data_IF_084485177829
#
_entry.id   IF_084485177829
#
_cell.length_a   1.000
_cell.length_b   1.000
_cell.length_c   1.000
_cell.angle_alpha   90.00
_cell.angle_beta   90.00
_cell.angle_gamma   90.00
#
_symmetry.space_group_name_H-M   'P 1'
#
loop_
_entity.id
_entity.type
_entity.pdbx_description
1 polymer ?
#
# COMPACT_ATOMS: atom_id res chain seq x y z
N UNK A 1 4.05 17.11 5.72
CA UNK A 1 4.96 17.87 5.65
C UNK A 1 4.82 19.37 6.80
N UNK A 2 3.73 19.90 6.99
CA UNK A 2 4.02 20.64 8.15
C UNK A 2 4.72 20.67 9.22
N UNK A 3 4.14 19.25 9.75
CA UNK A 3 4.56 18.38 10.82
C UNK A 3 6.06 18.36 10.94
N UNK A 4 6.53 17.70 9.89
CA UNK A 4 8.04 17.96 9.53
C UNK A 4 8.89 19.25 9.64
N UNK A 5 8.42 20.45 9.47
CA UNK A 5 8.96 21.60 9.10
C UNK A 5 8.78 21.66 10.98
N UNK A 6 7.48 21.80 11.08
CA UNK A 6 7.28 22.17 12.94
C UNK A 6 8.61 21.18 13.89
N UNK A 7 8.61 20.13 13.07
CA UNK A 7 9.93 19.19 14.49
C UNK A 7 11.25 19.91 14.19
N UNK A 8 11.62 20.32 12.58
CA UNK A 8 12.34 20.64 12.64
C UNK A 8 13.46 22.10 13.10
N UNK A 9 12.06 22.71 13.01
CA UNK A 9 12.05 23.94 13.85
C UNK A 9 11.81 24.07 15.24
N UNK A 10 11.51 22.87 16.24
CA UNK A 10 11.34 23.10 17.54
C UNK A 10 11.79 22.08 18.53
N UNK A 11 12.09 21.27 17.64
CA UNK A 11 12.66 20.05 18.24
C UNK A 11 13.84 19.94 19.23
N UNK A 12 14.90 21.21 18.71
CA UNK A 12 15.45 21.40 19.63
C UNK A 12 15.45 21.85 21.23
N UNK A 13 14.19 22.39 21.15
CA UNK A 13 13.56 22.60 22.60
C UNK A 13 13.41 21.73 23.41
N UNK A 14 12.91 20.49 23.12
CA UNK A 14 12.65 19.15 23.45
C UNK A 14 14.00 18.33 23.55
N UNK A 15 15.39 18.72 23.40
CA UNK A 15 16.60 18.35 23.51
C UNK A 15 16.59 17.09 22.53
N UNK A 16 15.86 17.14 21.43
CA UNK A 16 16.33 16.69 19.99
C UNK A 16 16.77 17.03 19.03
N UNK A 17 17.71 16.50 18.49
CA UNK A 17 18.59 16.88 16.94
C UNK A 17 17.88 17.58 15.73
N UNK A 18 17.36 18.49 15.61
CA UNK A 18 16.45 18.87 14.40
C UNK A 18 17.29 18.42 12.97
N UNK A 19 19.18 18.18 13.07
CA UNK A 19 19.50 17.15 11.83
C UNK A 19 20.00 16.58 11.74
N UNK A 20 19.15 15.34 13.12
CA UNK A 20 18.89 13.81 13.05
C UNK A 20 17.88 13.29 13.28
N UNK A 21 17.20 13.43 11.98
CA UNK A 21 15.69 13.51 12.40
C UNK A 21 15.35 12.00 11.47
N UNK A 22 15.08 10.77 11.68
CA UNK A 22 14.62 9.52 11.12
C UNK A 22 13.25 9.69 11.05
N UNK A 23 12.55 9.27 9.90
CA UNK A 23 11.16 9.40 9.57
C UNK A 23 10.90 7.73 9.66
N UNK A 24 10.58 7.06 10.14
CA UNK A 24 9.48 5.50 10.02
C UNK A 24 7.96 5.72 10.02
N UNK A 25 7.50 4.43 9.40
CA UNK A 25 6.30 4.32 9.36
C UNK A 25 6.37 2.80 8.83
N UNK A 26 4.95 2.47 9.28
CA UNK A 26 4.54 0.95 8.60
C UNK A 26 3.46 1.20 7.55
N UNK A 27 3.14 0.41 6.49
CA UNK A 27 2.08 0.28 5.61
C UNK A 27 1.75 1.43 4.94
N UNK A 28 1.01 2.19 4.59
CA UNK A 28 1.13 3.37 4.04
C UNK A 28 1.24 4.51 4.62
N UNK A 29 2.00 4.64 6.02
CA UNK A 29 2.85 5.25 6.91
C UNK A 29 4.23 5.28 5.92
N UNK A 30 5.13 3.82 5.36
CA UNK A 30 5.71 3.23 4.83
C UNK A 30 5.81 4.09 3.50
N UNK A 31 4.69 3.86 2.70
CA UNK A 31 4.25 4.90 1.48
C UNK A 31 4.75 6.35 1.47
N UNK A 32 3.95 6.70 2.56
CA UNK A 32 4.39 8.32 3.29
C UNK A 32 5.93 8.80 3.22
N UNK A 33 6.19 7.73 4.09
CA UNK A 33 7.96 8.04 4.38
C UNK A 33 8.96 7.52 3.62
N UNK A 34 8.69 6.96 1.95
CA UNK A 34 8.88 6.81 0.73
C UNK A 34 8.70 8.28 -0.40
N UNK A 35 7.29 8.47 -0.27
CA UNK A 35 7.07 10.00 -1.20
C UNK A 35 7.98 11.29 -0.40
N UNK A 36 7.80 10.82 0.70
CA UNK A 36 8.32 12.23 1.87
C UNK A 36 10.51 12.19 0.74
N UNK A 37 10.81 10.75 0.60
CA UNK A 37 12.50 10.51 -0.06
C UNK A 37 12.39 11.18 -1.40
N UNK A 38 11.34 11.22 -2.13
CA UNK A 38 11.01 11.41 -3.72
C UNK A 38 10.50 13.06 -3.49
N UNK A 39 10.00 13.70 -2.83
CA UNK A 39 9.05 14.83 -2.68
C UNK A 39 10.57 16.21 -2.40
N UNK A 40 10.38 16.79 -3.33
CA UNK A 40 11.79 17.92 -3.53
C UNK A 40 11.07 19.11 -1.74
N UNK A 41 9.90 19.02 -2.02
CA UNK A 41 9.23 20.00 -1.19
C UNK A 41 9.75 19.57 0.88
N UNK A 42 10.12 18.01 0.72
CA UNK A 42 10.10 17.09 2.00
C UNK A 42 11.81 16.64 2.19
N UNK A 43 12.67 15.88 1.14
CA UNK A 43 13.58 15.69 1.64
C UNK A 43 14.79 16.50 2.56
N UNK A 44 14.81 17.50 2.45
CA UNK A 44 15.46 17.75 3.30
C UNK A 44 15.15 19.03 4.33
N UNK A 45 14.03 18.12 4.93
CA UNK A 45 13.46 17.94 6.35
C UNK A 45 13.73 17.37 7.18
N UNK A 46 14.58 15.60 7.00
CA UNK A 46 14.69 14.73 7.91
C UNK A 46 16.31 14.33 7.34
N UNK A 47 17.03 13.10 8.04
CA UNK A 47 17.95 12.75 7.67
C UNK A 47 18.05 11.35 7.35
N UNK A 48 17.45 10.51 7.45
CA UNK A 48 17.27 8.64 7.61
C UNK A 48 15.86 8.63 7.66
N UNK A 49 15.41 7.43 7.08
CA UNK A 49 14.18 7.41 6.50
C UNK A 49 14.54 5.23 7.02
N UNK A 50 13.03 4.91 7.79
CA UNK A 50 12.37 3.29 8.16
C UNK A 50 11.42 2.98 7.41
N UNK A 51 11.02 1.97 6.69
CA UNK A 51 9.69 1.78 5.83
C UNK A 51 9.52 0.06 5.90
N UNK A 52 8.59 -0.28 6.93
CA UNK A 52 7.98 -1.28 7.20
C UNK A 52 6.79 -1.52 5.98
N UNK A 53 7.05 -2.86 5.65
CA UNK A 53 5.57 -3.44 5.17
C UNK A 53 5.67 -2.14 3.74
N UNK A 54 5.85 -1.54 3.06
CA UNK A 54 5.17 -0.69 2.00
C UNK A 54 6.40 0.64 1.26
N UNK A 55 6.12 1.03 0.35
CA UNK A 55 7.10 1.46 -0.66
C UNK A 55 6.24 2.13 -1.83
N UNK A 56 6.73 3.53 -2.29
CA UNK A 56 6.11 4.73 -3.05
C UNK A 56 5.41 3.94 -4.87
N UNK A 57 6.17 2.44 -4.78
CA UNK A 57 5.94 1.84 -6.18
C UNK A 57 4.89 0.96 -5.74
N UNK A 58 4.49 0.44 -4.63
CA UNK A 58 3.35 -0.11 -4.81
C UNK A 58 2.07 0.11 -5.20
N UNK A 59 1.41 -0.68 -5.45
CA UNK A 59 -0.26 -1.00 -6.49
C UNK A 59 -0.97 0.42 -6.37
N UNK A 60 -1.12 0.28 -4.81
CA UNK A 60 -1.98 0.88 -3.82
C UNK A 60 -1.56 2.23 -3.08
N UNK A 61 -0.79 2.86 -3.40
CA UNK A 61 0.32 3.77 -3.10
C UNK A 61 -0.33 5.00 -3.78
N UNK A 62 -0.60 4.88 -5.16
CA UNK A 62 -0.45 6.58 -6.06
C UNK A 62 -1.77 6.02 -7.32
N UNK A 63 -2.83 6.72 -7.20
CA UNK A 63 -3.63 6.68 -8.20
C UNK A 63 -3.31 8.08 -9.24
N UNK A 64 -3.64 8.07 -10.63
CA UNK A 64 -3.81 8.85 -11.45
C UNK A 64 -4.86 9.86 -10.84
N UNK A 65 -3.99 11.14 -11.06
CA UNK A 65 -5.59 12.24 -11.41
C UNK A 65 -6.88 12.20 -11.75
N UNK A 66 -7.03 11.17 -13.25
CA UNK A 66 -7.83 11.30 -13.80
C UNK A 66 -9.26 10.98 -12.75
N UNK A 67 -8.53 9.47 -12.05
CA UNK A 67 -9.15 8.79 -11.60
C UNK A 67 -9.89 9.03 -9.76
N UNK A 68 -9.11 9.76 -9.24
CA UNK A 68 -8.94 10.47 -8.58
C UNK A 68 -10.14 11.78 -8.60
N UNK A 69 -9.96 12.30 -9.50
CA UNK A 69 -11.15 13.10 -10.24
C UNK A 69 -12.46 12.15 -9.91
N UNK A 70 -12.49 11.01 -10.69
CA UNK A 70 -14.05 10.33 -10.90
C UNK A 70 -14.20 9.46 -9.50
N UNK A 71 -13.40 9.17 -8.91
CA UNK A 71 -13.61 8.76 -7.62
C UNK A 71 -14.59 10.09 -6.90
N UNK A 72 -14.32 10.96 -6.65
CA UNK A 72 -14.34 12.11 -5.79
C UNK A 72 -15.76 12.25 -6.37
N UNK A 73 -16.05 12.28 -7.47
CA UNK A 73 -17.55 12.17 -8.25
C UNK A 73 -18.42 11.93 -7.72
N UNK A 74 -17.91 10.48 -7.94
CA UNK A 74 -18.61 9.04 -7.36
C UNK A 74 -19.24 9.37 -5.53
N UNK A 75 -18.07 9.75 -4.87
CA UNK A 75 -18.71 9.98 -3.43
C UNK A 75 -19.45 11.67 -3.15
N UNK A 76 -19.41 12.56 -4.27
CA UNK A 76 -20.66 13.60 -4.50
C UNK A 76 -21.55 13.01 -4.70
N UNK A 77 -21.47 12.13 -5.59
CA UNK A 77 -23.10 11.05 -6.26
C UNK A 77 -23.57 10.65 -4.90
N UNK A 78 -22.57 9.80 -4.70
CA UNK A 78 -23.46 8.80 -3.04
C UNK A 78 -23.83 9.71 -1.89
N UNK A 79 -23.38 10.97 -1.52
CA UNK A 79 -23.82 11.97 -0.60
C UNK A 79 -24.80 12.71 -1.09
N UNK A 80 -25.26 12.99 -2.92
CA UNK A 80 -26.03 13.98 -2.79
C UNK A 80 -26.26 15.24 -3.13
N UNK A 81 -24.30 14.94 -3.61
CA UNK A 81 -24.35 16.37 -3.78
C UNK A 81 -23.99 16.34 -5.33
N UNK A 82 -23.69 17.70 -5.95
CA UNK A 82 -23.54 17.75 -7.46
C UNK A 82 -21.86 16.86 -7.92
N UNK A 83 -21.99 15.88 -8.87
CA UNK A 83 -21.40 14.85 -9.19
C UNK A 83 -20.91 15.12 -11.01
N UNK A 84 -21.55 16.25 -11.42
CA UNK A 84 -21.04 16.63 -13.04
C UNK A 84 -19.57 17.38 -13.42
N UNK A 85 -18.73 16.63 -14.27
CA UNK A 85 -17.70 16.93 -14.24
C UNK A 85 -17.23 18.43 -14.82
N UNK A 86 -18.19 19.09 -14.90
CA UNK A 86 -18.63 20.76 -15.15
C UNK A 86 -18.47 21.47 -13.90
N UNK A 87 -18.96 20.77 -13.10
CA UNK A 87 -19.66 21.15 -11.86
C UNK A 87 -19.20 21.17 -10.03
N UNK A 88 -17.58 20.75 -10.23
CA UNK A 88 -16.73 20.59 -9.91
C UNK A 88 -16.66 21.93 -8.43
N UNK A 89 -16.57 22.72 -8.43
CA UNK A 89 -16.37 23.95 -7.69
C UNK A 89 -17.98 23.59 -6.40
N UNK A 90 -19.15 23.32 -7.42
CA UNK A 90 -20.34 23.18 -6.65
C UNK A 90 -20.10 21.84 -6.16
N UNK A 91 -19.59 20.87 -6.45
CA UNK A 91 -19.82 19.52 -5.73
C UNK A 91 -18.56 20.01 -4.33
N UNK A 92 -17.65 20.73 -4.64
CA UNK A 92 -16.43 20.69 -3.48
C UNK A 92 -16.87 21.90 -2.51
N UNK A 93 -18.03 22.39 -2.71
CA UNK A 93 -18.81 23.19 -2.04
C UNK A 93 -19.72 22.79 -1.04
N UNK A 94 -20.45 21.86 -1.59
CA UNK A 94 -20.85 20.64 -0.97
C UNK A 94 -20.85 20.21 0.12
N UNK A 95 -19.37 18.97 -0.80
CA UNK A 95 -18.48 18.05 0.52
C UNK A 95 -18.32 19.12 1.37
N UNK A 96 -17.85 19.75 1.62
CA UNK A 96 -17.52 20.79 2.61
C UNK A 96 -18.28 20.95 3.46
N UNK A 97 -19.80 20.96 3.51
CA UNK A 97 -20.59 21.02 3.95
C UNK A 97 -21.67 19.25 4.76
N UNK A 98 -20.77 18.47 4.21
CA UNK A 98 -21.55 17.28 4.68
C UNK A 98 -21.00 16.85 5.70
N UNK A 99 -21.90 16.25 6.97
CA UNK A 99 -21.15 15.44 7.59
C UNK A 99 -19.44 14.51 7.43
N UNK A 100 -18.58 14.66 8.12
CA UNK A 100 -17.48 13.86 7.89
C UNK A 100 -17.64 12.27 7.97
N UNK A 101 -18.55 11.93 8.88
CA UNK A 101 -18.68 10.59 9.28
C UNK A 101 -19.60 10.25 8.19
N UNK A 102 -20.74 10.55 7.19
CA UNK A 102 -21.48 10.15 5.98
C UNK A 102 -20.53 10.07 4.88
N UNK A 103 -19.31 11.19 4.70
CA UNK A 103 -18.16 11.36 3.52
C UNK A 103 -17.22 9.71 3.66
N UNK A 104 -16.79 9.31 5.08
CA UNK A 104 -15.98 8.21 5.41
C UNK A 104 -16.54 7.27 4.90
N UNK A 105 -18.03 6.52 5.11
CA UNK A 105 -19.08 5.66 5.36
C UNK A 105 -19.46 5.41 3.43
N UNK A 106 -19.29 6.37 2.74
CA UNK A 106 -19.71 6.39 1.33
C UNK A 106 -18.57 6.45 0.44
N UNK A 107 -17.57 6.59 1.00
CA UNK A 107 -16.09 6.33 0.15
C UNK A 107 -15.98 4.70 -1.23
N UNK A 108 -16.44 3.57 -0.18
CA UNK A 108 -16.18 2.40 -0.85
C UNK A 108 -17.48 2.03 -1.61
N UNK A 109 -16.85 2.34 -2.79
CA UNK A 109 -18.10 1.12 -3.94
C UNK A 109 -17.06 -0.08 -4.08
N UNK A 110 -17.33 -0.67 -5.58
CA UNK A 110 -16.75 -1.67 -6.34
C UNK A 110 -15.02 -2.06 -6.19
N UNK A 111 -14.63 -1.81 -5.19
CA UNK A 111 -13.02 -1.93 -5.20
C UNK A 111 -12.63 -3.03 -5.53
N UNK A 112 -11.28 -3.11 -5.83
CA UNK A 112 -9.97 -4.79 -5.93
C UNK A 112 -9.63 -4.95 -4.02
N UNK A 113 -9.10 -6.28 -4.31
CA UNK A 113 -8.55 -6.49 -3.04
C UNK A 113 -7.40 -5.06 -3.08
N UNK A 114 -6.51 -5.17 -1.75
CA UNK A 114 -6.04 -4.10 -0.97
C UNK A 114 -6.39 -2.55 -2.56
N UNK A 115 -7.21 -2.02 -2.79
CA UNK A 115 -7.76 -0.78 -3.40
C UNK A 115 -8.26 -0.15 -2.41
N UNK A 116 -7.35 0.74 -2.27
CA UNK A 116 -8.15 1.92 -1.10
C UNK A 116 -8.61 3.32 -2.06
N UNK A 117 -9.81 4.07 -1.92
CA UNK A 117 -10.67 4.73 -2.75
C UNK A 117 -9.82 6.18 -2.81
N UNK A 118 -9.49 6.71 -1.16
CA UNK A 118 -8.56 8.37 -1.43
C UNK A 118 -6.95 8.16 -1.22
N UNK A 119 -6.07 8.06 -1.80
CA UNK A 119 -4.73 7.61 -1.87
C UNK A 119 -3.89 9.15 -2.50
N UNK A 120 -2.98 9.44 -2.32
CA UNK A 120 -2.24 9.65 -2.98
C UNK A 120 -1.86 10.15 -4.15
N UNK A 121 -1.82 11.34 -5.07
CA UNK A 121 -1.72 11.49 -6.12
C UNK A 121 -0.37 12.31 -7.23
N UNK A 122 -0.22 12.36 -8.04
CA UNK A 122 0.75 12.74 -8.47
C UNK A 122 0.20 14.27 -8.76
N UNK A 123 0.64 15.74 -7.54
CA UNK A 123 -0.11 16.77 -7.89
C UNK A 123 0.37 18.05 -8.57
N UNK A 124 2.09 17.62 -8.85
CA UNK A 124 2.28 18.68 -9.49
C UNK A 124 3.52 19.47 -8.95
N UNK A 125 3.20 19.11 -7.39
CA UNK A 125 3.99 20.35 -6.46
C UNK A 125 4.60 19.27 -4.89
N UNK A 126 4.10 18.45 -4.38
CA UNK A 126 4.30 17.44 -3.52
C UNK A 126 5.20 16.54 -4.39
N UNK A 127 4.62 16.20 -5.39
CA UNK A 127 5.47 14.78 -6.58
C UNK A 127 4.91 15.11 -7.89
N UNK A 128 5.65 16.08 -8.71
CA UNK A 128 6.04 16.47 -9.73
C UNK A 128 6.28 14.80 -11.17
N UNK A 129 6.81 13.92 -10.38
CA UNK A 129 6.58 12.75 -11.18
C UNK A 129 6.06 11.09 -10.82
N UNK A 130 5.96 9.85 -11.13
CA UNK A 130 5.57 8.91 -10.71
C UNK A 130 6.76 8.62 -10.17
N UNK A 131 6.53 7.79 -8.73
CA UNK A 131 7.35 7.24 -8.25
C UNK A 131 8.74 6.11 -8.73
N UNK A 132 7.91 5.38 -9.73
CA UNK A 132 9.05 4.64 -10.88
C UNK A 132 9.66 5.30 -11.82
N UNK A 133 9.19 6.56 -11.82
CA UNK A 133 10.10 7.43 -12.92
C UNK A 133 11.10 7.99 -11.73
N UNK A 134 10.61 8.84 -10.61
CA UNK A 134 11.77 9.42 -9.71
C UNK A 134 12.69 8.48 -8.99
N UNK A 135 12.72 6.69 -9.02
CA UNK A 135 13.51 6.01 -8.96
C UNK A 135 14.29 5.43 -10.20
N UNK A 136 13.81 5.47 -11.42
CA UNK A 136 14.66 5.08 -12.55
C UNK A 136 15.49 6.22 -12.69
N UNK A 137 15.18 8.13 -12.69
CA UNK A 137 15.79 9.14 -12.71
C UNK A 137 17.11 9.08 -11.49
N UNK A 138 16.81 8.51 -10.58
CA UNK A 138 17.47 8.30 -9.22
C UNK A 138 16.75 10.01 -8.81
N UNK A 139 16.22 10.81 -9.02
CA UNK A 139 15.90 11.41 -8.17
C UNK A 139 14.96 11.45 -6.82
N UNK A 140 15.89 11.69 -6.04
CA UNK A 140 15.20 10.93 -4.38
C UNK A 140 16.89 11.46 -3.76
N UNK A 141 15.79 11.67 -2.05
CA UNK A 141 17.35 12.05 -1.13
C UNK A 141 18.14 10.83 -1.17
N UNK A 142 19.87 11.21 -1.21
CA UNK A 142 20.28 9.96 -0.83
C UNK A 142 20.68 10.34 0.32
N UNK A 143 20.29 9.14 1.11
CA UNK A 143 20.60 8.66 2.74
C UNK A 143 20.21 7.15 2.94
N UNK A 144 20.75 6.78 3.88
CA UNK A 144 20.50 5.23 4.82
C UNK A 144 19.32 4.93 4.90
N UNK A 145 19.05 3.89 4.38
CA UNK A 145 17.01 3.93 4.57
C UNK A 145 17.32 1.88 5.16
N UNK A 146 16.58 1.83 6.24
CA UNK A 146 16.36 0.14 6.41
C UNK A 146 14.77 0.30 6.06
N UNK A 147 14.34 -1.30 5.39
CA UNK A 147 13.17 -1.58 5.08
C UNK A 147 13.01 -2.96 5.21
N UNK A 148 11.73 -3.65 4.54
CA UNK A 148 11.26 -5.02 4.93
C UNK A 148 10.46 -5.19 4.94
N UNK A 149 9.88 -6.59 5.01
CA UNK A 149 8.49 -7.34 4.80
C UNK A 149 8.13 -8.34 6.22
N UNK A 150 6.97 -8.58 6.30
CA UNK A 150 6.34 -9.68 7.49
C UNK A 150 6.61 -10.90 6.17
N UNK A 151 6.50 -12.11 6.82
CA UNK A 151 6.38 -13.25 5.49
C UNK A 151 5.25 -13.74 5.46
N UNK A 152 3.60 -13.17 5.80
CA UNK A 152 2.43 -13.38 5.77
C UNK A 152 1.59 -11.68 5.41
N UNK A 153 2.08 -11.06 4.54
CA UNK A 153 1.70 -9.44 4.40
C UNK A 153 0.24 -9.89 3.49
N UNK A 154 -0.22 -10.68 2.84
CA UNK A 154 -2.02 -11.21 2.49
C UNK A 154 -2.96 -11.12 3.11
N UNK A 155 -2.66 -12.26 4.15
CA UNK A 155 -3.78 -12.71 5.06
C UNK A 155 -4.38 -12.00 5.67
N UNK A 156 -4.01 -10.93 6.18
CA UNK A 156 -5.19 -9.93 6.69
C UNK A 156 -6.28 -8.87 5.52
N UNK A 157 -5.83 -9.04 4.60
CA UNK A 157 -6.35 -8.56 3.14
C UNK A 157 -7.62 -9.50 3.01
N UNK A 158 -7.01 -11.01 2.88
CA UNK A 158 -8.01 -11.54 2.09
C UNK A 158 -8.85 -11.90 3.14
N UNK A 159 -8.68 -12.06 4.66
CA UNK A 159 -9.87 -12.02 5.56
C UNK A 159 -10.72 -11.28 5.60
N UNK A 160 -10.70 -10.05 5.44
CA UNK A 160 -11.81 -8.46 5.15
C UNK A 160 -12.01 -8.79 3.75
N UNK A 161 -11.41 -9.51 2.69
CA UNK A 161 -12.20 -9.52 1.11
C UNK A 161 -12.99 -10.56 1.21
N UNK A 162 -12.49 -11.88 1.41
CA UNK A 162 -12.94 -13.24 0.81
C UNK A 162 -13.64 -14.00 2.32
N UNK A 163 -14.57 -12.98 2.88
CA UNK A 163 -14.99 -13.60 4.08
C UNK A 163 -16.03 -14.72 4.17
N UNK A 164 -15.95 -15.30 2.87
CA UNK A 164 -17.06 -16.29 2.42
C UNK A 164 -15.68 -17.65 3.22
N UNK A 165 -14.50 -17.47 2.40
CA UNK A 165 -13.37 -18.38 2.13
C UNK A 165 -12.83 -18.48 3.32
N UNK A 166 -12.22 -17.35 3.72
CA UNK A 166 -11.54 -16.60 4.56
C UNK A 166 -12.29 -16.19 5.97
N UNK A 167 -12.67 -17.56 6.47
CA UNK A 167 -13.26 -17.22 7.78
C UNK A 167 -12.50 -17.00 9.41
N UNK A 168 -12.84 -16.02 9.70
CA UNK A 168 -11.90 -16.06 11.37
C UNK A 168 -12.24 -16.96 12.18
N UNK A 169 -11.43 -18.10 11.83
CA UNK A 169 -11.57 -19.20 12.70
C UNK A 169 -10.29 -20.23 12.63
N UNK A 170 -10.08 -21.26 13.25
CA UNK A 170 -8.79 -22.06 12.91
C UNK A 170 -10.17 -23.29 11.92
N UNK A 171 -8.36 -24.06 11.13
CA UNK A 171 -8.85 -24.78 10.59
C UNK A 171 -9.18 -24.16 9.20
N UNK A 172 -8.81 -23.00 8.63
CA UNK A 172 -9.47 -23.02 7.30
C UNK A 172 -8.09 -23.56 6.50
N UNK A 173 -9.32 -24.32 4.88
CA UNK A 173 -8.30 -24.73 4.09
C UNK A 173 -8.96 -24.74 2.95
N UNK A 174 -8.42 -24.63 1.63
CA UNK A 174 -8.55 -24.12 0.40
C UNK A 174 -8.47 -25.23 -0.47
N UNK A 175 -9.52 -25.60 -1.38
CA UNK A 175 -9.19 -26.86 -1.99
C UNK A 175 -9.12 -26.14 -3.23
N UNK A 176 -8.16 -27.00 -3.62
CA UNK A 176 -7.98 -26.53 -5.91
C UNK A 176 -9.00 -25.56 -6.65
N UNK A 177 -10.56 -25.93 -6.58
CA UNK A 177 -11.07 -25.50 -7.28
C UNK A 177 -11.84 -23.97 -6.52
N UNK A 178 -11.29 -23.72 -5.29
CA UNK A 178 -11.41 -22.79 -4.91
C UNK A 178 -10.14 -21.77 -4.59
N UNK A 179 -9.38 -21.99 -4.85
CA UNK A 179 -7.85 -21.17 -5.06
C UNK A 179 -8.29 -20.59 -6.77
N UNK A 180 -8.83 -21.72 -7.55
CA UNK A 180 -8.87 -21.22 -8.96
C UNK A 180 -9.36 -20.07 -9.32
N UNK A 181 -10.80 -20.27 -8.41
CA UNK A 181 -11.66 -19.21 -7.91
C UNK A 181 -10.75 -17.61 -7.55
N UNK A 182 -10.48 -18.01 -6.28
CA UNK A 182 -9.75 -16.64 -5.52
C UNK A 182 -8.99 -16.02 -6.23
N UNK A 183 -8.09 -17.07 -6.92
CA UNK A 183 -7.25 -16.13 -8.27
C UNK A 183 -7.93 -15.36 -8.86
N UNK A 184 -8.99 -15.62 -9.45
CA UNK A 184 -9.66 -14.63 -10.79
C UNK A 184 -10.56 -13.52 -9.88
N UNK A 185 -10.53 -13.44 -8.86
CA UNK A 185 -11.75 -12.70 -8.01
C UNK A 185 -10.22 -11.56 -7.17
N UNK A 186 -9.48 -12.29 -6.66
CA UNK A 186 -7.98 -11.37 -6.21
C UNK A 186 -7.37 -10.48 -7.47
N UNK A 187 -7.58 -11.43 -8.74
CA UNK A 187 -6.67 -10.82 -9.64
C UNK A 187 -7.77 -9.92 -11.14
N UNK A 188 -8.68 -9.47 -10.60
CA UNK A 188 -10.00 -8.85 -11.43
C UNK A 188 -9.94 -8.53 -13.12
N UNK A 189 -8.73 -7.46 -12.94
CA UNK A 189 -7.80 -7.18 -13.94
C UNK A 189 -6.92 -7.82 -15.00
N UNK A 190 -6.62 -8.76 -14.61
CA UNK A 190 -5.64 -9.37 -15.88
C UNK A 190 -6.20 -10.51 -16.59
N UNK A 191 -5.97 -10.19 -17.34
CA UNK A 191 -6.55 -11.24 -19.08
C UNK A 191 -5.95 -12.78 -18.74
N UNK A 192 -6.85 -13.89 -19.06
CA UNK A 192 -6.75 -15.28 -18.87
C UNK A 192 -5.59 -15.81 -19.06
N UNK A 193 -5.04 -15.29 -19.58
CA UNK A 193 -3.19 -15.78 -19.97
C UNK A 193 -2.17 -15.07 -18.23
N UNK A 194 -2.18 -13.88 -17.96
CA UNK A 194 -1.98 -13.66 -16.91
C UNK A 194 -2.31 -14.18 -16.04
N UNK A 195 -3.74 -14.92 -15.97
CA UNK A 195 -3.81 -15.79 -14.67
C UNK A 195 -3.31 -17.35 -14.82
N UNK A 196 -3.24 -17.79 -15.70
CA UNK A 196 -2.82 -18.66 -15.84
C UNK A 196 -1.34 -19.28 -15.36
N UNK A 197 -0.92 -17.73 -15.80
CA UNK A 197 0.66 -17.61 -15.07
C UNK A 197 1.05 -17.58 -13.38
N UNK A 198 -0.23 -16.41 -13.20
CA UNK A 198 -0.52 -16.64 -11.86
C UNK A 198 -0.98 -18.02 -11.06
N UNK A 199 -1.21 -18.71 -11.44
CA UNK A 199 -2.21 -20.06 -10.72
C UNK A 199 -0.38 -20.96 -11.30
N UNK A 200 0.20 -21.07 -12.28
CA UNK A 200 1.83 -21.60 -12.34
C UNK A 200 2.67 -21.19 -11.52
N UNK A 201 2.99 -20.00 -11.04
CA UNK A 201 3.82 -19.37 -10.26
C UNK A 201 3.42 -19.85 -8.90
N UNK A 202 2.17 -19.81 -8.40
CA UNK A 202 1.82 -19.85 -6.70
C UNK A 202 1.01 -21.35 -6.75
N UNK A 203 1.86 -22.15 -7.62
CA UNK A 203 1.07 -23.53 -7.37
C UNK A 203 2.06 -24.45 -6.77
N UNK A 204 2.30 -25.37 -5.35
CA UNK A 204 2.96 -25.86 -4.64
C UNK A 204 2.56 -27.22 -6.28
N UNK A 205 3.91 -27.44 -6.66
CA UNK A 205 4.05 -28.42 -7.84
C UNK A 205 4.39 -29.93 -7.05
N UNK A 206 5.15 -29.55 -5.99
CA UNK A 206 5.15 -31.45 -5.77
C UNK A 206 3.62 -32.19 -4.83
N UNK A 207 3.09 -30.87 -4.46
CA UNK A 207 1.23 -31.26 -4.26
C UNK A 207 0.34 -30.44 -4.25
N UNK A 208 0.07 -30.45 -5.71
CA UNK A 208 -0.77 -29.07 -6.67
C UNK A 208 -2.13 -29.14 -5.71
N UNK A 209 -2.84 -29.98 -5.36
CA UNK A 209 -4.16 -30.36 -4.63
C UNK A 209 -3.99 -30.05 -2.90
N UNK A 210 -3.01 -29.54 -2.36
CA UNK A 210 -2.73 -29.67 -0.83
C UNK A 210 -3.25 -28.57 -0.56
N UNK A 211 -4.53 -28.34 0.46
CA UNK A 211 -5.55 -27.29 0.47
C UNK A 211 -4.70 -26.28 1.69
N UNK A 212 -3.50 -26.88 2.46
CA UNK A 212 -2.81 -26.10 2.98
C UNK A 212 -1.56 -24.94 2.19
N UNK A 213 -1.36 -25.64 1.10
CA UNK A 213 -0.78 -24.81 0.47
C UNK A 213 -1.24 -24.02 -0.60
N UNK A 214 -2.72 -23.83 -0.86
CA UNK A 214 -3.02 -23.50 -1.91
C UNK A 214 -3.57 -22.20 -0.89
N UNK A 215 -3.89 -22.39 0.13
CA UNK A 215 -4.39 -21.10 1.20
C UNK A 215 -3.51 -20.45 1.42
N UNK A 216 -2.18 -20.81 1.31
CA UNK A 216 -0.69 -20.13 2.09
C UNK A 216 -0.66 -19.11 0.18
N UNK A 217 -0.34 -20.17 -0.80
CA UNK A 217 -0.51 -19.47 -1.64
C UNK A 217 -1.36 -18.14 -1.89
N UNK A 218 -2.06 -18.29 -1.58
CA UNK A 218 -3.09 -16.91 -1.82
C UNK A 218 -2.56 -15.56 -0.91
N UNK A 219 -2.32 -15.98 0.20
CA UNK A 219 -1.54 -15.38 1.17
C UNK A 219 0.01 -14.68 -0.20
N UNK A 220 0.91 -15.42 -0.41
CA UNK A 220 1.77 -15.45 -0.98
C UNK A 220 1.45 -14.07 -2.22
N UNK A 221 0.65 -14.69 -2.88
CA UNK A 221 0.30 -14.06 -4.54
C UNK A 221 -0.29 -12.41 -4.27
N UNK A 222 -1.01 -12.23 -3.02
CA UNK A 222 -1.39 -10.97 -2.79
C UNK A 222 -0.19 -10.30 -2.10
N UNK A 223 0.16 -10.46 -0.98
CA UNK A 223 1.48 -10.12 -0.33
C UNK A 223 2.63 -9.83 -0.94
N UNK A 224 3.17 -10.57 -1.89
CA UNK A 224 3.85 -10.41 -2.69
C UNK A 224 3.79 -9.22 -3.62
N UNK A 225 2.54 -9.17 -4.24
CA UNK A 225 2.37 -8.32 -5.42
C UNK A 225 2.00 -7.03 -4.62
N UNK A 226 1.52 -7.02 -3.47
CA UNK A 226 0.94 -5.17 -2.91
C UNK A 226 1.92 -4.90 -1.88
N UNK A 227 2.64 -5.49 -1.33
CA UNK A 227 3.66 -5.60 -0.37
C UNK A 227 5.35 -6.03 -0.94
N UNK A 228 5.61 -6.95 -0.67
CA UNK A 228 7.25 -7.58 -0.69
C UNK A 228 7.57 -6.91 -1.79
N UNK A 229 6.90 -7.56 -2.88
CA UNK A 229 7.76 -6.76 -4.58
C UNK A 229 8.27 -5.47 -4.87
N UNK A 230 7.33 -4.90 -3.89
CA UNK A 230 7.57 -3.26 -4.06
C UNK A 230 8.32 -2.91 -3.06
N UNK A 231 8.35 -3.10 -1.93
CA UNK A 231 9.45 -2.83 -1.13
C UNK A 231 11.37 -3.93 -1.81
N UNK A 232 11.02 -5.13 -2.05
CA UNK A 232 12.60 -5.14 -2.68
C UNK A 232 12.65 -4.27 -3.57
N UNK A 233 11.83 -4.31 -4.67
CA UNK A 233 11.94 -2.84 -5.81
C UNK A 233 12.75 -1.63 -5.35
N UNK A 234 12.29 -1.18 -4.26
CA UNK A 234 12.45 0.42 -3.80
C UNK A 234 14.06 0.13 -3.12
N UNK A 235 14.56 -0.64 -2.27
CA UNK A 235 15.68 -1.54 -1.75
C UNK A 235 16.45 -1.36 -2.78
N UNK A 236 16.30 -2.30 -3.41
CA UNK A 236 17.76 -2.63 -4.81
C UNK A 236 17.49 -1.44 -5.79
N UNK A 237 16.69 -0.33 -6.15
CA UNK A 237 16.88 1.07 -6.37
C UNK A 237 17.35 1.49 -5.87
N UNK A 238 17.50 1.75 -4.45
CA UNK A 238 18.24 2.90 -3.47
C UNK A 238 19.59 2.13 -3.80
N UNK A 239 19.77 0.66 -3.43
CA UNK A 239 21.33 0.57 -3.17
C UNK A 239 22.32 0.57 -4.41
N UNK A 240 21.64 0.74 -5.75
CA UNK A 240 21.47 0.59 -7.18
C UNK A 240 22.93 1.83 -6.94
N UNK A 241 22.02 2.84 -6.13
CA UNK A 241 22.61 4.40 -6.58
C UNK A 241 24.20 4.66 -5.32
N UNK A 242 24.18 3.37 -4.69
CA UNK A 242 25.07 4.00 -3.71
C UNK A 242 24.58 3.88 -2.34
N UNK A 243 23.82 4.00 -1.96
CA UNK A 243 23.14 4.64 -0.74
C UNK A 243 23.01 2.82 0.31
N UNK A 244 23.60 3.34 1.45
CA UNK A 244 23.30 1.99 2.26
C UNK A 244 22.31 1.67 2.25
N UNK A 245 21.41 0.42 2.34
CA UNK A 245 20.43 -0.11 2.60
C UNK A 245 20.20 -1.18 3.40
N UNK A 246 19.59 -1.18 4.28
CA UNK A 246 19.41 -2.54 5.39
C UNK A 246 17.82 -2.90 4.80
N UNK A 247 17.71 -4.67 4.72
CA UNK A 247 17.29 -5.40 4.63
C UNK A 247 16.44 -6.20 5.76
N UNK A 248 15.43 -6.11 6.13
CA UNK A 248 14.71 -7.06 7.27
C UNK A 248 14.11 -8.39 6.60
N UNK A 249 13.33 -9.33 6.72
CA UNK A 249 12.40 -10.48 6.78
C UNK A 249 12.23 -10.91 8.40
N UNK A 250 10.80 -10.28 8.49
CA UNK A 250 10.40 -10.43 10.10
C UNK A 250 9.43 -11.94 10.30
N UNK A 251 9.76 -12.77 10.57
CA UNK A 251 9.00 -13.93 10.40
C UNK A 251 8.57 -14.58 12.24
N UNK A 252 8.49 -13.35 13.32
CA UNK A 252 8.06 -14.34 14.52
C UNK A 252 6.86 -13.67 14.83
N UNK A 253 5.70 -15.07 15.03
CA UNK A 253 4.73 -14.77 15.40
C UNK A 253 4.51 -15.21 16.74
N UNK A 254 3.80 -13.92 17.53
CA UNK A 254 3.97 -13.55 18.60
C UNK A 254 2.86 -14.83 19.50
N UNK A 255 3.32 -15.51 20.78
CA UNK A 255 2.70 -16.59 21.28
C UNK A 255 1.33 -16.11 21.67
N UNK A 256 0.59 -14.53 22.35
CA UNK A 256 -1.07 -14.26 22.40
C UNK A 256 -0.99 -13.69 21.03
N UNK A 257 -0.60 -14.21 20.26
CA UNK A 257 -1.73 -13.58 18.52
C UNK A 257 -2.95 -14.06 19.16
N UNK A 258 -3.73 -13.49 18.97
CA UNK A 258 -5.32 -13.41 18.83
C UNK A 258 -6.28 -13.61 17.49
N UNK A 259 -4.92 -13.69 16.33
CA UNK A 259 -5.69 -14.21 14.77
C UNK A 259 -5.25 -16.06 14.84
N UNK A 260 -5.93 -16.18 13.75
CA UNK A 260 -5.98 -18.08 14.16
C UNK A 260 -4.72 -18.20 13.51
N UNK A 261 -4.24 -19.37 14.01
CA UNK A 261 -2.77 -19.84 13.97
C UNK A 261 -2.18 -20.36 12.28
N UNK A 262 -3.08 -19.68 11.65
CA UNK A 262 -2.45 -20.24 10.05
C UNK A 262 -2.36 -19.11 9.47
N UNK A 263 -2.55 -17.65 10.39
CA UNK A 263 -2.08 -16.69 10.00
C UNK A 263 -0.89 -15.83 10.11
#
# INVERSE_FOLDING_TARGET
MMALQWIRDNIAAFGGNPNNITLFGESAGAVSVSLHLLSPLSRNLFSQAIMESGSATAPWAIITREESILRGLRLAEAVGCPSERDQLNAAIDCLKKKDPVDLVNNEWGTLGICEFPFVPVIDGAFLDESPQKAMANKNFKKTNILMGSNTEEGYYFILYYLTELFRKEENVYVNRQEFLRAVTELNPYFNPIARQAIVFEYTDWLNPDDPVSNRDSLDKMVGDYHFTCSVNEFAHRYAETGNTVYMYYFKHRTVANPWPSWT
#
